data_IF_440689923889
#
_entry.id   IF_440689923889
#
_cell.length_a   1.000
_cell.length_b   1.000
_cell.length_c   1.000
_cell.angle_alpha   90.00
_cell.angle_beta   90.00
_cell.angle_gamma   90.00
#
_symmetry.space_group_name_H-M   'P 1'
#
loop_
_entity.id
_entity.type
_entity.pdbx_description
1 polymer ?
#
# COMPACT_ATOMS: atom_id res chain seq x y z
N UNK A 1 1.43 4.80 -16.24
CA UNK A 1 -0.23 5.40 -16.62
C UNK A 1 0.06 6.75 -16.13
N UNK A 2 -0.68 7.59 -16.62
CA UNK A 2 -1.30 9.07 -16.40
C UNK A 2 -2.28 9.39 -16.17
N UNK A 3 -2.26 10.81 -15.38
CA UNK A 3 -3.42 10.93 -14.83
C UNK A 3 -4.09 11.67 -15.74
N UNK A 4 -5.25 10.97 -16.03
CA UNK A 4 -6.10 11.58 -17.11
C UNK A 4 -6.82 13.12 -16.45
N UNK A 5 -6.65 14.44 -17.17
CA UNK A 5 -7.60 15.08 -17.12
C UNK A 5 -9.04 15.23 -17.31
N UNK A 6 -9.52 15.54 -16.53
CA UNK A 6 -9.80 17.17 -15.09
C UNK A 6 -9.17 16.38 -14.00
N UNK A 7 -8.99 15.21 -14.11
CA UNK A 7 -9.02 14.39 -12.44
C UNK A 7 -7.50 15.11 -11.63
N UNK A 8 -7.94 15.20 -10.48
CA UNK A 8 -6.69 15.55 -9.63
C UNK A 8 -5.55 14.33 -9.05
N UNK A 9 -6.55 13.46 -9.15
CA UNK A 9 -6.60 11.99 -8.54
C UNK A 9 -7.11 10.88 -8.71
N UNK A 10 -6.53 9.56 -8.98
CA UNK A 10 -6.82 8.24 -10.11
C UNK A 10 -6.52 7.19 -9.23
N UNK A 11 -7.90 6.54 -8.20
CA UNK A 11 -7.73 5.40 -7.74
C UNK A 11 -8.18 4.34 -8.67
N UNK A 12 -6.89 3.26 -8.68
CA UNK A 12 -6.99 1.89 -9.56
C UNK A 12 -7.41 1.10 -8.27
N UNK A 13 -8.43 0.39 -8.89
CA UNK A 13 -9.05 -0.98 -8.07
C UNK A 13 -8.42 -2.29 -8.93
N UNK A 14 -7.76 -3.42 -8.26
CA UNK A 14 -7.55 -4.49 -8.64
C UNK A 14 -8.69 -6.07 -8.21
N UNK A 15 -8.70 -6.39 -9.84
CA UNK A 15 -9.53 -8.06 -9.29
C UNK A 15 -8.75 -8.63 -8.26
N UNK A 16 -7.68 -9.21 -8.32
CA UNK A 16 -6.43 -9.97 -7.61
C UNK A 16 -6.29 -9.38 -6.57
N UNK A 17 -6.96 -8.41 -5.64
CA UNK A 17 -7.07 -7.99 -4.49
C UNK A 17 -8.45 -8.69 -3.96
N UNK A 18 -9.36 -8.71 -4.98
CA UNK A 18 -10.72 -8.77 -4.54
C UNK A 18 -11.33 -10.31 -4.21
N UNK A 19 -9.80 -11.67 -4.78
CA UNK A 19 -9.86 -12.93 -4.55
C UNK A 19 -9.15 -13.04 -3.65
N UNK A 20 -8.34 -12.10 -2.90
CA UNK A 20 -7.99 -12.56 -1.35
C UNK A 20 -8.38 -11.47 -0.49
N UNK A 21 -9.41 -10.78 -0.96
CA UNK A 21 -9.96 -10.05 0.13
C UNK A 21 -9.09 -9.23 0.65
N UNK A 22 -8.17 -8.63 0.14
CA UNK A 22 -7.38 -7.27 0.68
C UNK A 22 -8.09 -6.43 0.20
N UNK A 23 -9.47 -5.92 1.18
CA UNK A 23 -9.97 -4.54 1.35
C UNK A 23 -9.33 -3.65 2.13
N UNK A 24 -9.10 -2.43 1.37
CA UNK A 24 -10.16 -1.74 -0.09
C UNK A 24 -9.15 -2.43 -0.82
N UNK A 25 -9.67 -2.52 -2.26
CA UNK A 25 -8.80 -3.20 -3.27
C UNK A 25 -8.54 -2.28 -3.84
N UNK A 26 -7.80 -1.65 -3.37
CA UNK A 26 -7.00 -0.32 -4.39
C UNK A 26 -5.40 -0.57 -4.48
N UNK A 27 -4.84 -0.50 -6.08
CA UNK A 27 -3.85 -1.06 -6.53
C UNK A 27 -2.76 0.24 -5.83
N UNK A 28 -1.69 0.48 -5.20
CA UNK A 28 -1.22 1.33 -4.80
C UNK A 28 -0.34 2.23 -6.20
N UNK A 29 0.35 0.89 -6.86
CA UNK A 29 1.15 1.29 -8.17
C UNK A 29 0.90 1.92 -8.64
N UNK A 30 -0.52 1.72 -9.44
CA UNK A 30 -1.37 2.14 -10.30
C UNK A 30 -2.35 3.90 -9.51
N UNK A 31 -2.20 3.89 -8.86
CA UNK A 31 -2.69 4.83 -8.10
C UNK A 31 -1.79 6.57 -8.20
N UNK A 32 -2.55 7.29 -8.72
CA UNK A 32 -2.06 8.58 -9.28
C UNK A 32 -2.35 9.57 -8.05
N UNK A 33 -2.34 11.02 -7.33
CA UNK A 33 -2.32 11.88 -7.13
C UNK A 33 -1.24 13.39 -7.72
N UNK A 34 -1.86 14.30 -7.98
CA UNK A 34 -1.34 15.47 -8.28
C UNK A 34 -1.22 16.29 -6.94
N UNK A 35 -1.47 15.79 -5.78
CA UNK A 35 -1.35 16.16 -4.35
C UNK A 35 -0.11 15.97 -3.87
N UNK A 36 0.37 15.00 -4.38
CA UNK A 36 1.87 14.76 -3.96
C UNK A 36 3.17 15.58 -4.66
N UNK A 37 3.02 17.11 -5.16
CA UNK A 37 3.81 18.17 -5.29
C UNK A 37 3.80 19.12 -4.23
N UNK A 38 2.31 18.72 -3.36
CA UNK A 38 2.12 19.69 -1.61
C UNK A 38 2.66 19.39 -0.33
N UNK A 39 2.98 18.25 -0.16
CA UNK A 39 3.19 17.43 0.71
C UNK A 39 3.93 17.56 1.07
N UNK A 40 4.16 17.81 2.68
CA UNK A 40 5.76 18.27 3.67
C UNK A 40 6.85 16.64 3.13
N UNK A 41 8.10 17.70 3.57
CA UNK A 41 9.13 16.49 3.49
C UNK A 41 9.11 15.04 3.65
N UNK A 42 8.69 15.52 5.34
CA UNK A 42 7.98 13.96 5.69
C UNK A 42 7.33 13.04 5.45
N UNK A 43 6.09 13.48 4.76
CA UNK A 43 5.59 12.47 3.89
C UNK A 43 6.23 12.34 2.23
N UNK A 44 6.87 12.78 1.91
CA UNK A 44 7.71 12.61 0.74
C UNK A 44 8.67 11.65 0.72
N UNK A 45 9.54 11.83 2.14
CA UNK A 45 10.22 10.34 2.23
C UNK A 45 9.50 9.32 1.94
N UNK A 46 8.61 9.13 2.84
CA UNK A 46 7.68 8.57 3.11
C UNK A 46 7.37 7.49 1.51
N UNK A 47 6.65 8.24 0.83
CA UNK A 47 6.07 7.96 -0.13
C UNK A 47 7.53 7.04 -1.06
N UNK A 48 8.57 8.38 -1.13
CA UNK A 48 9.36 7.81 -1.88
C UNK A 48 10.11 6.06 -1.65
N UNK A 49 10.36 6.14 -0.14
CA UNK A 49 10.54 4.66 0.16
C UNK A 49 9.37 3.94 -0.13
N UNK A 50 8.22 3.64 0.09
CA UNK A 50 7.47 2.51 0.04
C UNK A 50 7.50 2.78 -1.71
N UNK A 51 7.41 3.77 -2.80
CA UNK A 51 7.84 3.09 -3.86
C UNK A 51 8.90 2.74 -4.54
N UNK A 52 10.34 2.86 -4.06
CA UNK A 52 11.13 1.91 -3.76
C UNK A 52 10.79 0.26 -2.99
N UNK A 53 10.60 0.54 -2.41
CA UNK A 53 10.04 -1.21 -1.45
C UNK A 53 9.23 -2.00 -2.61
N UNK A 54 8.26 -1.28 -3.10
CA UNK A 54 7.71 -1.65 -4.35
C UNK A 54 8.20 -1.90 -5.46
N UNK A 55 9.09 -1.13 -6.23
CA UNK A 55 10.20 -1.36 -7.20
C UNK A 55 11.05 -2.61 -7.35
N UNK A 56 11.65 -2.30 -6.26
CA UNK A 56 12.49 -4.01 -5.78
C UNK A 56 11.44 -4.99 -6.02
N UNK A 57 10.14 -5.25 -5.22
CA UNK A 57 8.99 -6.41 -5.29
C UNK A 57 8.81 -6.45 -6.86
N UNK A 58 9.04 -5.24 -7.54
CA UNK A 58 8.29 -5.73 -9.08
C UNK A 58 8.81 -6.86 -10.13
N UNK A 59 10.37 -7.07 -9.80
CA UNK A 59 10.83 -8.07 -10.31
C UNK A 59 10.90 -9.31 -9.71
N UNK A 60 9.75 -9.58 -9.16
CA UNK A 60 9.48 -10.54 -8.20
C UNK A 60 8.15 -11.62 -8.31
N UNK A 61 7.35 -11.12 -9.23
CA UNK A 61 6.03 -11.28 -9.42
C UNK A 61 5.04 -10.96 -7.77
N UNK A 62 4.08 -10.06 -8.33
CA UNK A 62 3.92 -8.94 -7.01
C UNK A 62 2.44 -9.68 -6.40
N UNK A 63 1.55 -10.23 -6.79
CA UNK A 63 0.06 -11.15 -6.90
C UNK A 63 0.31 -12.18 -5.66
N UNK A 64 0.43 -11.97 -4.42
CA UNK A 64 0.67 -12.51 -3.14
C UNK A 64 1.12 -13.63 -3.00
N UNK A 65 1.55 -14.59 -4.00
CA UNK A 65 2.61 -16.11 -3.19
C UNK A 65 3.67 -14.90 -2.04
N UNK A 66 3.06 -15.57 -0.90
CA UNK A 66 3.91 -15.50 0.18
C UNK A 66 5.25 -16.15 0.24
N UNK A 67 6.07 -16.49 -0.96
CA UNK A 67 7.29 -17.30 -0.97
C UNK A 67 8.26 -16.06 -1.01
N UNK A 68 9.44 -16.36 -0.59
CA UNK A 68 10.67 -15.69 0.26
C UNK A 68 11.45 -15.85 -1.27
N UNK A 69 11.51 -14.50 -1.67
CA UNK A 69 11.89 -14.09 -2.85
C UNK A 69 13.68 -13.36 -2.79
N UNK A 70 14.10 -14.31 -3.69
CA UNK A 70 15.72 -13.60 -3.74
C UNK A 70 16.49 -14.47 -2.64
N UNK A 71 17.84 -14.71 -2.56
CA UNK A 71 18.39 -15.00 -1.15
C UNK A 71 19.29 -14.47 -0.52
N UNK A 72 19.43 -14.89 0.94
CA UNK A 72 20.21 -14.20 1.87
C UNK A 72 19.42 -13.04 2.95
N UNK A 73 20.04 -12.46 3.95
CA UNK A 73 19.45 -11.75 5.06
C UNK A 73 18.37 -10.35 4.32
N UNK A 74 18.93 -9.80 3.44
CA UNK A 74 18.32 -8.55 3.17
C UNK A 74 16.80 -8.88 2.34
N UNK A 75 17.37 -9.81 1.25
CA UNK A 75 16.27 -10.09 0.61
C UNK A 75 14.98 -10.52 1.95
N UNK A 76 14.72 -11.70 2.57
CA UNK A 76 14.39 -11.74 3.84
C UNK A 76 13.69 -10.53 4.34
N UNK A 77 14.42 -9.87 4.54
CA UNK A 77 13.97 -7.61 5.53
C UNK A 77 12.83 -7.69 4.52
N UNK A 78 13.29 -7.35 3.05
CA UNK A 78 12.66 -6.64 2.13
C UNK A 78 11.10 -7.49 1.92
N UNK A 79 11.03 -8.53 1.90
CA UNK A 79 9.93 -9.41 1.65
C UNK A 79 8.89 -9.12 2.97
N UNK A 80 9.24 -9.44 4.56
CA UNK A 80 8.90 -9.20 5.09
C UNK A 80 8.15 -8.00 5.34
N UNK A 81 9.17 -6.89 5.46
CA UNK A 81 8.47 -5.52 4.81
C UNK A 81 7.28 -5.40 3.53
N UNK A 82 7.14 -5.92 2.86
CA UNK A 82 6.54 -5.71 1.67
C UNK A 82 5.14 -6.60 2.67
N UNK A 83 5.30 -7.92 3.14
CA UNK A 83 3.97 -8.39 3.48
C UNK A 83 3.16 -7.26 4.77
N UNK A 84 4.09 -7.12 5.41
CA UNK A 84 3.46 -6.43 6.65
C UNK A 84 3.21 -5.08 5.99
N UNK A 85 3.32 -4.40 4.95
CA UNK A 85 2.82 -3.09 4.39
C UNK A 85 1.88 -3.43 3.44
N UNK A 86 1.20 -4.44 2.78
CA UNK A 86 0.44 -4.74 2.32
C UNK A 86 -0.94 -5.59 2.55
N UNK A 87 -0.45 -5.92 3.82
CA UNK A 87 -1.54 -6.24 5.09
C UNK A 87 -1.84 -4.99 5.83
N UNK A 88 -0.80 -3.92 6.07
CA UNK A 88 -1.16 -2.40 6.79
C UNK A 88 -2.39 -1.62 5.99
N UNK A 89 -2.13 -1.83 4.28
CA UNK A 89 -2.93 -1.30 3.60
C UNK A 89 -4.61 -1.85 3.30
N UNK A 90 -4.89 -2.96 3.82
CA UNK A 90 -6.02 -3.80 4.56
C UNK A 90 -6.70 -3.03 5.35
N UNK A 91 -7.66 -2.06 5.35
CA UNK A 91 -8.92 -1.70 6.12
C UNK A 91 -10.00 -2.07 6.53
N UNK A 92 -10.84 -2.28 7.63
CA UNK A 92 -11.78 -2.82 7.50
C UNK A 92 -12.66 -1.49 7.63
N UNK A 93 -13.71 -1.23 6.53
CA UNK A 93 -14.59 0.00 6.56
C UNK A 93 -16.02 -0.15 6.99
N UNK A 94 -16.51 1.01 8.30
CA UNK A 94 -17.32 0.83 8.70
C UNK A 94 -18.87 0.48 7.81
N UNK A 95 -18.63 0.74 6.96
CA UNK A 95 -20.19 0.13 6.16
C UNK A 95 -19.93 -0.89 5.65
N UNK A 96 -18.66 -1.56 5.63
CA UNK A 96 -18.60 -3.10 5.24
C UNK A 96 -18.90 -3.86 6.18
N UNK A 97 -19.23 -3.27 7.99
CA UNK A 97 -19.54 -3.82 9.11
C UNK A 97 -20.58 -5.35 8.68
N UNK A 98 -21.64 -4.93 8.53
CA UNK A 98 -22.70 -5.75 8.24
C UNK A 98 -22.50 -6.90 7.57
N UNK A 99 -21.31 -6.93 6.47
CA UNK A 99 -20.86 -7.87 5.67
C UNK A 99 -20.14 -8.31 6.23
N UNK A 100 -18.97 -8.28 6.50
CA UNK A 100 -18.10 -8.61 6.96
C UNK A 100 -17.63 -9.12 7.91
N UNK A 101 -18.99 -8.80 9.07
CA UNK A 101 -18.76 -8.73 10.97
C UNK A 101 -17.69 -8.55 11.79
N UNK A 102 -16.30 -7.46 10.56
CA UNK A 102 -15.28 -6.78 11.60
C UNK A 102 -15.86 -5.08 11.92
N UNK A 103 -15.26 -4.64 12.81
CA UNK A 103 -15.29 -3.34 13.14
C UNK A 103 -14.69 -2.18 11.96
N UNK A 104 -15.36 -1.64 11.64
CA UNK A 104 -14.51 -0.42 11.15
C UNK A 104 -13.57 0.70 12.07
N UNK A 105 -12.75 0.82 10.98
CA UNK A 105 -11.11 1.56 11.49
C UNK A 105 -11.09 2.66 10.96
N UNK A 106 -10.47 3.80 11.46
CA UNK A 106 -10.52 5.16 11.07
C UNK A 106 -8.94 5.59 11.19
N UNK A 107 -8.57 5.49 10.53
CA UNK A 107 -7.26 6.37 10.73
C UNK A 107 -6.84 7.66 10.31
N UNK A 108 -5.95 8.10 11.44
CA UNK A 108 -5.56 9.22 11.10
C UNK A 108 -4.24 9.53 10.76
N UNK A 109 -4.11 11.03 10.34
CA UNK A 109 -3.18 10.80 8.81
C UNK A 109 -1.77 11.26 9.68
N UNK A 110 -1.85 11.41 11.20
CA UNK A 110 -0.60 11.93 11.84
C UNK A 110 0.25 9.93 12.10
N UNK A 111 -1.30 9.25 12.66
CA UNK A 111 -0.71 8.12 13.20
C UNK A 111 -0.64 6.77 11.74
N UNK A 112 -0.79 7.56 10.88
CA UNK A 112 -0.81 6.43 9.42
C UNK A 112 0.27 6.60 8.99
N UNK A 113 1.25 8.23 9.32
CA UNK A 113 2.83 8.19 8.52
C UNK A 113 3.44 7.82 9.64
N UNK A 114 3.28 7.99 10.75
CA UNK A 114 4.13 7.60 11.84
C UNK A 114 4.34 5.75 11.56
N UNK A 115 2.80 4.77 11.42
CA UNK A 115 3.32 3.30 11.72
C UNK A 115 3.65 3.06 10.05
N UNK A 116 3.45 4.08 9.19
CA UNK A 116 4.77 3.60 7.58
C UNK A 116 6.29 3.76 8.34
N UNK A 117 5.83 5.15 9.31
CA UNK A 117 7.66 4.34 9.07
C UNK A 117 8.39 3.80 9.45
N UNK A 118 7.52 3.01 10.69
CA UNK A 118 7.76 2.17 11.52
C UNK A 118 7.56 0.90 11.02
N UNK A 119 6.90 0.33 10.13
CA UNK A 119 6.73 -0.66 8.94
C UNK A 119 8.12 -0.81 8.11
N UNK A 120 8.91 0.40 7.62
CA UNK A 120 9.95 0.71 6.42
C UNK A 120 10.92 0.78 6.69
N UNK A 121 11.41 0.67 8.31
CA UNK A 121 12.60 0.70 9.53
C UNK A 121 13.02 -0.71 9.96
#
# INVERSE_FOLDING_TARGET
>A
MELKAPYSAQIALDRKRAVKALLPLIEPKFSLSQAFASTDKRHMQRVTRVKTLFDWYKNIDLEFDFEDHGNGPEAKLKNDMMRSFLTYLCQPFVVAEPFNGRPGEQVAHRDLLDEIESLLD
#
